data_IF_386288845099
#
_entry.id   IF_386288845099
#
_cell.length_a   1.000
_cell.length_b   1.000
_cell.length_c   1.000
_cell.angle_alpha   90.00
_cell.angle_beta   90.00
_cell.angle_gamma   90.00
#
_symmetry.space_group_name_H-M   'P 1'
#
loop_
_entity.id
_entity.type
_entity.pdbx_description
1 polymer ?
#
# COMPACT_ATOMS: atom_id res chain seq x y z
N UNK A 1 12.34 7.85 18.88
CA UNK A 1 11.87 6.75 19.96
C UNK A 1 12.54 6.24 20.83
N UNK A 2 13.22 5.24 20.26
CA UNK A 2 14.22 4.45 21.18
C UNK A 2 15.54 5.33 22.18
N UNK A 3 15.59 6.39 21.55
CA UNK A 3 17.08 7.70 22.11
C UNK A 3 15.87 8.09 23.22
N UNK A 4 14.69 8.21 23.08
CA UNK A 4 13.39 9.14 23.66
C UNK A 4 13.22 7.91 24.94
N UNK A 5 13.06 6.88 25.14
CA UNK A 5 13.06 6.30 26.33
C UNK A 5 11.22 5.76 26.36
N UNK A 6 10.77 6.70 26.17
CA UNK A 6 9.39 6.68 26.57
C UNK A 6 8.14 5.50 25.33
N UNK A 7 9.32 4.64 24.84
CA UNK A 7 8.40 4.01 23.53
C UNK A 7 8.05 4.43 22.57
N UNK A 8 6.18 4.19 21.58
CA UNK A 8 5.84 4.80 20.99
C UNK A 8 4.97 4.03 20.09
N UNK A 9 4.28 4.61 19.01
CA UNK A 9 3.88 3.41 18.38
C UNK A 9 4.04 3.83 16.75
N UNK A 10 4.52 3.07 15.85
CA UNK A 10 4.24 2.91 13.98
C UNK A 10 3.33 2.44 13.19
N UNK A 11 2.58 3.36 12.55
CA UNK A 11 1.81 2.63 11.82
C UNK A 11 2.40 2.48 10.39
N UNK A 12 2.01 1.62 9.53
CA UNK A 12 2.48 1.48 8.09
C UNK A 12 1.35 1.83 7.11
N UNK A 13 1.11 2.35 6.58
CA UNK A 13 -0.25 1.71 5.04
C UNK A 13 0.55 0.99 4.24
N UNK A 14 -0.67 0.01 4.56
CA UNK A 14 -0.01 -1.28 3.87
C UNK A 14 -1.37 -1.06 2.69
N UNK A 15 -1.96 -2.29 2.49
CA UNK A 15 -3.23 -2.26 1.73
C UNK A 15 -3.99 -4.01 1.31
N UNK A 16 -5.03 -4.57 1.11
CA UNK A 16 -5.49 -5.18 0.79
C UNK A 16 -4.36 -6.17 -0.05
N UNK A 17 -4.17 -5.34 -1.00
CA UNK A 17 -3.08 -6.32 -1.91
C UNK A 17 -1.93 -6.39 -1.34
N UNK A 18 -1.47 -6.38 -0.23
CA UNK A 18 -0.41 -6.47 0.61
C UNK A 18 -0.56 -8.00 1.45
N UNK A 19 -1.65 -8.16 0.93
CA UNK A 19 -1.99 -9.34 1.94
C UNK A 19 -2.51 -10.58 0.53
N UNK A 20 -2.84 -10.03 -0.37
CA UNK A 20 -3.23 -10.89 -1.30
C UNK A 20 -3.07 -9.99 -3.06
N UNK A 21 -1.92 -10.54 -3.83
CA UNK A 21 -1.56 -9.95 -4.71
C UNK A 21 -2.66 -10.02 -5.78
N UNK A 22 -2.38 -8.54 -6.66
CA UNK A 22 -3.58 -8.83 -7.59
C UNK A 22 -3.00 -8.32 -9.12
N UNK A 23 -3.66 -9.02 -10.09
CA UNK A 23 -2.90 -9.00 -11.18
C UNK A 23 -3.41 -7.37 -11.99
N UNK A 24 -2.52 -7.07 -12.60
CA UNK A 24 -2.02 -6.00 -13.14
C UNK A 24 -1.55 -4.55 -12.51
N UNK A 25 -1.25 -5.00 -10.92
CA UNK A 25 -0.66 -4.27 -9.50
C UNK A 25 0.79 -4.66 -9.33
N UNK A 26 1.56 -5.22 -9.84
CA UNK A 26 3.00 -6.11 -9.41
C UNK A 26 3.82 -5.70 -8.18
N UNK A 27 4.54 -4.20 -9.25
CA UNK A 27 4.94 -3.25 -8.02
C UNK A 27 4.75 -2.84 -7.22
N UNK A 28 3.18 -2.29 -7.16
CA UNK A 28 2.45 -1.94 -6.09
C UNK A 28 2.23 -3.06 -4.98
N UNK A 29 1.85 -4.07 -5.60
CA UNK A 29 1.33 -5.98 -4.34
C UNK A 29 2.62 -5.76 -4.18
N UNK A 30 3.86 -5.89 -4.44
CA UNK A 30 5.30 -5.93 -3.29
C UNK A 30 5.46 -5.11 -3.43
N UNK A 31 5.70 -3.96 -3.13
CA UNK A 31 5.62 -2.62 -2.35
C UNK A 31 4.56 -2.50 -0.97
N UNK A 32 3.48 -2.95 -0.78
CA UNK A 32 2.34 -3.23 -0.10
C UNK A 32 2.88 -4.25 0.97
N UNK A 33 3.24 -5.88 0.50
CA UNK A 33 3.83 -7.12 0.94
C UNK A 33 5.07 -6.26 1.69
N UNK A 34 6.58 -5.57 1.23
CA UNK A 34 7.24 -5.23 1.50
C UNK A 34 6.83 -4.34 2.68
N UNK A 35 5.85 -3.10 2.82
CA UNK A 35 5.40 -2.89 4.02
C UNK A 35 4.96 -3.83 5.56
N UNK A 36 4.19 -4.75 5.25
CA UNK A 36 3.43 -5.59 6.11
C UNK A 36 5.44 -6.54 6.31
N UNK A 37 5.79 -7.14 5.84
CA UNK A 37 6.76 -7.52 6.06
C UNK A 37 8.28 -7.05 6.82
N UNK A 38 8.19 -5.49 6.77
CA UNK A 38 9.12 -4.24 7.36
C UNK A 38 8.25 -4.06 8.63
N UNK A 39 6.89 -4.18 8.56
CA UNK A 39 6.19 -3.78 9.98
C UNK A 39 6.29 -4.84 11.28
N UNK A 40 6.42 -6.55 10.74
CA UNK A 40 6.84 -7.57 11.36
C UNK A 40 7.57 -7.58 12.17
N UNK A 41 8.85 -7.50 10.81
CA UNK A 41 10.49 -7.59 11.20
C UNK A 41 10.63 -5.96 12.11
N UNK A 42 10.20 -5.37 12.48
CA UNK A 42 10.59 -3.98 13.21
C UNK A 42 9.66 -4.19 14.43
N UNK A 43 8.16 -4.64 14.50
CA UNK A 43 7.61 -4.76 15.69
C UNK A 43 8.36 -5.96 16.73
N UNK A 44 9.52 -6.88 16.13
CA UNK A 44 10.41 -7.79 16.86
C UNK A 44 11.29 -7.26 17.56
N UNK A 45 11.92 -6.26 16.32
CA UNK A 45 13.24 -5.91 17.24
C UNK A 45 13.14 -4.66 17.96
N UNK A 46 11.91 -3.76 18.01
CA UNK A 46 11.81 -2.83 18.48
C UNK A 46 10.60 -2.66 20.06
N UNK A 47 10.16 -3.96 20.04
CA UNK A 47 9.63 -4.75 21.06
C UNK A 47 9.86 -4.25 22.40
N UNK A 48 11.19 -4.51 22.55
CA UNK A 48 12.09 -4.41 23.89
C UNK A 48 11.90 -2.83 24.63
N UNK A 49 11.86 -1.84 23.41
CA UNK A 49 12.09 -0.62 23.42
C UNK A 49 10.43 -0.35 23.88
N UNK A 50 9.29 -0.89 24.25
CA UNK A 50 7.80 -0.15 24.46
C UNK A 50 7.43 0.03 23.27
N UNK A 51 7.85 0.10 22.23
CA UNK A 51 7.68 0.52 20.95
C UNK A 51 6.77 -0.56 20.19
N UNK A 52 5.60 -0.39 19.65
CA UNK A 52 5.09 -1.11 18.58
C UNK A 52 4.72 -0.81 17.41
N UNK A 53 4.84 -1.70 16.50
CA UNK A 53 4.64 -1.52 15.57
C UNK A 53 3.17 -2.32 14.55
N UNK A 54 2.87 -1.72 13.82
CA UNK A 54 1.66 -2.45 13.27
C UNK A 54 1.43 -1.40 11.76
N UNK A 55 0.19 -2.15 11.22
CA UNK A 55 0.37 -1.93 9.75
C UNK A 55 -1.26 -2.14 9.58
N UNK A 56 -2.10 -1.49 8.78
CA UNK A 56 -2.95 -1.44 8.32
C UNK A 56 -3.15 -1.67 7.16
N UNK A 57 -4.29 -2.38 6.37
CA UNK A 57 -4.96 -3.07 5.37
C UNK A 57 -6.16 -2.81 4.83
N UNK A 58 -6.08 -1.42 3.96
CA UNK A 58 -7.31 -0.88 3.48
C UNK A 58 -8.22 -2.20 2.31
N UNK A 59 -9.18 -1.74 2.18
CA UNK A 59 -9.77 -2.44 0.56
C UNK A 59 -9.74 -1.06 -0.43
N UNK A 60 -10.63 -1.49 -1.03
CA UNK A 60 -11.16 -0.15 -2.23
C UNK A 60 -11.82 0.98 -1.22
N UNK A 61 -11.58 2.32 -1.58
CA UNK A 61 -12.00 3.26 -0.52
C UNK A 61 -11.55 4.24 -1.77
N UNK A 62 -13.17 5.42 -1.81
CA UNK A 62 -13.46 6.22 -2.88
C UNK A 62 -12.22 7.35 -2.09
N UNK A 63 -11.08 7.45 -3.08
CA UNK A 63 -10.29 8.47 -2.95
C UNK A 63 -9.35 9.52 -4.20
N UNK A 64 -9.02 9.99 -4.12
CA UNK A 64 -8.70 10.93 -5.46
C UNK A 64 -7.93 9.55 -5.89
N UNK A 65 -6.84 9.15 -5.34
CA UNK A 65 -5.92 7.75 -5.73
C UNK A 65 -6.80 6.78 -6.76
N UNK A 66 -8.23 6.87 -6.28
CA UNK A 66 -8.82 5.44 -6.64
C UNK A 66 -9.22 6.31 -8.52
N UNK A 67 -10.02 7.25 -8.45
CA UNK A 67 -9.87 8.09 -8.97
C UNK A 67 -9.45 8.35 -10.35
N UNK A 68 -7.76 8.63 -9.66
CA UNK A 68 -7.39 8.36 -10.90
C UNK A 68 -6.54 7.31 -12.06
N UNK A 69 -6.67 6.26 -11.19
CA UNK A 69 -6.28 5.11 -11.60
C UNK A 69 -7.59 5.01 -12.42
N UNK A 70 -8.77 4.85 -12.37
CA UNK A 70 -9.74 4.80 -13.02
C UNK A 70 -9.65 5.49 -14.39
N UNK A 71 -9.64 6.78 -14.29
CA UNK A 71 -9.55 7.75 -15.18
C UNK A 71 -8.39 7.47 -16.21
N UNK A 72 -7.42 6.95 -15.98
CA UNK A 72 -6.17 6.73 -16.82
C UNK A 72 -6.75 5.47 -17.47
N UNK A 73 -7.65 4.47 -16.67
CA UNK A 73 -8.04 3.09 -18.09
C UNK A 73 -9.37 3.59 -18.85
N UNK A 74 -9.96 4.74 -18.39
CA UNK A 74 -11.13 5.26 -19.54
C UNK A 74 -10.06 5.88 -20.37
N UNK A 75 -9.46 7.02 -19.91
CA UNK A 75 -8.36 7.61 -21.22
C UNK A 75 -7.71 6.49 -22.27
N UNK A 76 -6.89 5.54 -21.86
CA UNK A 76 -6.16 4.96 -22.67
C UNK A 76 -7.51 3.57 -23.20
N UNK A 77 -8.84 3.68 -22.83
CA UNK A 77 -9.99 2.52 -23.68
C UNK A 77 -10.45 3.70 -24.48
N UNK A 78 -10.59 4.74 -24.48
CA UNK A 78 -11.10 6.10 -25.56
C UNK A 78 -9.58 6.35 -26.54
N UNK A 79 -8.54 6.24 -26.48
CA UNK A 79 -7.36 6.25 -27.16
C UNK A 79 -7.20 5.31 -27.89
N UNK A 80 -7.73 3.74 -27.61
CA UNK A 80 -8.18 2.60 -28.37
C UNK A 80 -8.91 2.79 -29.39
N UNK A 81 -9.82 3.48 -29.20
CA UNK A 81 -11.42 3.53 -29.30
C UNK A 81 -10.61 4.75 -31.07
N UNK A 82 -9.94 5.33 -31.05
CA UNK A 82 -9.44 6.21 -31.92
C UNK A 82 -8.87 5.34 -33.21
N UNK A 83 -8.34 4.05 -32.57
CA UNK A 83 -6.84 3.63 -33.52
C UNK A 83 -7.86 2.52 -34.29
N UNK A 84 -9.29 2.61 -34.10
CA UNK A 84 -9.99 1.78 -34.81
C UNK A 84 -11.00 2.51 -35.97
N UNK A 85 -11.03 3.65 -36.13
CA UNK A 85 -11.53 4.56 -37.10
C UNK A 85 -10.72 4.94 -38.12
N UNK A 86 -9.89 4.13 -38.40
CA UNK A 86 -9.25 4.93 -39.29
C UNK A 86 -9.39 3.47 -40.39
#
# INVERSE_FOLDING_TARGET
>A
MVKQGCGGRIIGASSMVGKQASAGLLSYSASKFAVRGLTQAAALQLGRNGITVNSYAPGAIETPMRECSANYICVLSMQNYKQWLV
#
